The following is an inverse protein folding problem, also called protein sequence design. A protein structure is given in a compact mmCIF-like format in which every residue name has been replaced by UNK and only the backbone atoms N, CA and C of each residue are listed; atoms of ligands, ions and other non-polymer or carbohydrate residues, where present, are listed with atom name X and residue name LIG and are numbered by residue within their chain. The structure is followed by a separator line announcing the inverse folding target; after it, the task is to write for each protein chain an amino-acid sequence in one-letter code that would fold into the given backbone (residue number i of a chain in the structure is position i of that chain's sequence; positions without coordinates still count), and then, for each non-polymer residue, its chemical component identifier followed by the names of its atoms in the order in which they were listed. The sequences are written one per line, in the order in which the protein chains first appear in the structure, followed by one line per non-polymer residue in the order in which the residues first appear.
data_IF_653843435268
#
_entry.id   IF_653843435268
#
_cell.length_a   1.000
_cell.length_b   1.000
_cell.length_c   1.000
_cell.angle_alpha   90.00
_cell.angle_beta   90.00
_cell.angle_gamma   90.00
#
_symmetry.space_group_name_H-M   'P 1'
#
loop_
_entity.id
_entity.type
_entity.pdbx_description
1 polymer ?
#
# COMPACT_ATOMS: atom_id res chain seq x y z
N UNK A 1 7.45 -9.87 2.22
CA UNK A 1 7.22 -9.82 2.92
C UNK A 1 7.25 -9.04 4.35
N UNK A 2 5.92 -8.61 4.19
CA UNK A 2 5.94 -7.48 4.91
C UNK A 2 5.44 -7.78 5.99
N UNK A 3 5.60 -6.69 7.53
CA UNK A 3 5.24 -7.25 8.46
C UNK A 3 3.82 -6.73 8.89
N UNK A 4 3.43 -8.08 8.92
CA UNK A 4 1.50 -8.63 8.86
C UNK A 4 0.97 -9.78 8.35
N UNK A 5 1.75 -9.93 7.50
CA UNK A 5 1.44 -11.28 6.52
C UNK A 5 1.48 -12.89 7.15
N UNK A 6 2.00 -12.75 8.78
CA UNK A 6 2.04 -13.75 9.17
C UNK A 6 2.71 -13.65 10.84
N UNK A 7 2.29 -14.74 11.66
CA UNK A 7 3.34 -14.86 12.74
C UNK A 7 4.11 -14.71 12.98
N UNK A 8 5.40 -14.39 13.96
CA UNK A 8 7.07 -15.44 13.85
C UNK A 8 6.50 -16.83 14.05
N UNK A 9 6.78 -17.90 13.45
CA UNK A 9 6.89 -19.24 13.72
C UNK A 9 8.08 -19.57 13.95
N UNK A 10 8.31 -20.23 15.16
CA UNK A 10 9.11 -21.40 16.16
C UNK A 10 9.17 -22.73 15.28
N UNK A 11 10.38 -23.63 15.43
CA UNK A 11 10.54 -24.92 15.09
C UNK A 11 9.16 -25.68 16.13
N UNK A 12 8.69 -26.17 14.96
CA UNK A 12 7.94 -27.81 15.82
C UNK A 12 8.96 -29.21 15.50
N UNK A 13 8.54 -29.94 16.83
CA UNK A 13 8.50 -31.18 16.19
C UNK A 13 7.20 -31.98 16.17
N UNK A 14 7.16 -32.83 14.94
CA UNK A 14 6.39 -33.47 14.59
C UNK A 14 6.62 -34.87 14.21
N UNK A 15 5.47 -35.47 14.95
CA UNK A 15 5.69 -37.49 14.64
C UNK A 15 4.48 -37.41 13.44
N UNK A 16 5.28 -38.65 12.38
CA UNK A 16 4.76 -39.45 11.36
C UNK A 16 4.35 -40.79 11.98
N UNK A 17 3.01 -41.10 12.49
CA UNK A 17 2.55 -42.11 12.98
C UNK A 17 2.75 -43.81 12.26
N UNK A 18 3.61 -44.79 12.97
CA UNK A 18 3.68 -45.86 12.24
C UNK A 18 2.45 -46.25 11.09
N UNK A 19 2.22 -46.77 10.07
CA UNK A 19 1.83 -47.11 9.13
C UNK A 19 1.09 -45.90 8.10
N UNK A 20 1.54 -44.37 8.71
CA UNK A 20 0.82 -43.32 8.10
C UNK A 20 2.40 -43.12 7.12
N UNK A 21 2.23 -42.16 6.09
CA UNK A 21 2.96 -41.58 5.43
C UNK A 21 3.10 -40.29 5.36
N UNK A 22 2.21 -39.17 5.99
CA UNK A 22 2.20 -37.85 5.91
C UNK A 22 1.54 -37.53 7.71
N UNK A 23 2.19 -36.12 7.29
CA UNK A 23 1.92 -35.53 9.23
C UNK A 23 1.45 -33.83 8.27
N UNK A 24 1.18 -32.77 8.83
CA UNK A 24 0.89 -31.37 8.32
C UNK A 24 1.46 -30.54 9.58
N UNK A 25 2.05 -29.34 9.06
CA UNK A 25 2.39 -28.70 10.05
C UNK A 25 1.41 -27.15 9.11
N UNK A 26 0.69 -26.16 9.37
CA UNK A 26 -0.09 -25.27 9.14
C UNK A 26 0.52 -24.38 9.41
N UNK A 27 1.07 -23.48 8.70
CA UNK A 27 1.57 -21.83 8.95
C UNK A 27 -0.05 -21.06 8.41
N UNK A 28 -0.55 -20.31 9.33
CA UNK A 28 -1.69 -19.59 9.38
C UNK A 28 -1.24 -18.35 8.66
N UNK A 29 -1.39 -17.39 7.48
CA UNK A 29 -1.40 -16.49 6.66
C UNK A 29 -1.92 -15.21 7.67
N UNK A 30 -2.00 -14.26 7.47
CA UNK A 30 -2.97 -13.01 7.56
C UNK A 30 -3.47 -12.51 6.46
N UNK A 31 -4.68 -12.50 6.88
CA UNK A 31 -5.66 -11.80 5.43
C UNK A 31 -5.89 -9.59 6.06
N UNK A 32 -5.72 -9.00 5.25
CA UNK A 32 -5.50 -7.78 5.58
C UNK A 32 -5.93 -7.14 4.51
N UNK A 33 -6.65 -5.33 4.47
CA UNK A 33 -7.20 -4.85 3.18
C UNK A 33 -6.21 -3.87 2.60
N UNK A 34 -5.26 -4.19 2.52
CA UNK A 34 -3.56 -3.25 1.87
C UNK A 34 -3.36 -3.99 0.62
N UNK A 35 -3.56 -3.13 -0.88
CA UNK A 35 -3.64 -3.67 -1.90
C UNK A 35 -2.12 -3.10 -2.28
N UNK A 36 -1.58 -4.58 -3.27
CA UNK A 36 -0.43 -4.25 -4.15
C UNK A 36 1.06 -4.54 -3.29
N UNK A 37 0.36 -5.98 -2.58
CA UNK A 37 1.61 -6.37 -1.90
C UNK A 37 2.60 -7.45 -2.48
N UNK A 38 2.12 -7.21 -3.43
CA UNK A 38 2.62 -8.65 -4.26
C UNK A 38 2.73 -10.02 -4.16
N UNK A 39 3.63 -10.96 -4.40
CA UNK A 39 3.85 -12.24 -4.21
C UNK A 39 5.08 -12.27 -3.20
N UNK A 40 4.32 -12.57 -2.07
CA UNK A 40 5.53 -13.19 -0.80
C UNK A 40 5.74 -15.01 -0.51
N UNK A 41 7.07 -15.23 0.00
CA UNK A 41 7.41 -16.32 -0.10
C UNK A 41 7.22 -16.88 1.57
N UNK A 42 6.67 -17.61 1.94
CA UNK A 42 6.98 -18.70 2.91
C UNK A 42 8.16 -19.99 2.61
N UNK A 43 8.83 -20.33 3.61
CA UNK A 43 9.75 -21.37 3.45
C UNK A 43 10.03 -21.91 4.58
N UNK A 44 9.40 -23.53 4.12
CA UNK A 44 9.24 -24.29 5.06
C UNK A 44 10.73 -25.38 4.77
N UNK A 45 11.51 -26.21 5.97
CA UNK A 45 12.89 -26.15 6.18
C UNK A 45 12.60 -27.73 7.32
N UNK A 46 13.27 -28.82 7.18
CA UNK A 46 13.78 -30.59 7.74
C UNK A 46 14.98 -30.16 8.31
N UNK A 47 14.61 -29.85 9.40
CA UNK A 47 16.17 -29.72 10.27
C UNK A 47 16.46 -30.89 10.97
N UNK A 48 15.95 -31.65 11.36
CA UNK A 48 16.47 -32.79 11.77
C UNK A 48 15.87 -34.07 11.64
N UNK A 49 16.01 -35.32 11.68
CA UNK A 49 14.74 -36.62 11.71
C UNK A 49 15.56 -37.07 12.33
N UNK A 50 14.96 -37.76 13.53
CA UNK A 50 14.50 -39.13 14.52
C UNK A 50 13.95 -40.04 14.12
N UNK A 51 14.08 -41.42 15.00
CA UNK A 51 13.33 -42.70 14.42
C UNK A 51 13.42 -43.26 13.18
N UNK A 52 12.11 -43.61 12.88
CA UNK A 52 11.96 -44.55 11.43
C UNK A 52 12.83 -45.46 11.12
N UNK A 53 13.09 -46.30 12.01
CA UNK A 53 14.72 -46.87 11.82
C UNK A 53 15.96 -46.18 11.04
N UNK A 54 16.06 -45.37 11.04
CA UNK A 54 17.07 -44.73 10.44
C UNK A 54 16.79 -43.84 9.03
N UNK A 55 15.17 -43.21 9.15
CA UNK A 55 14.73 -42.59 8.42
C UNK A 55 15.90 -41.26 7.67
N UNK A 56 15.77 -40.89 6.80
CA UNK A 56 16.81 -39.56 6.01
C UNK A 56 15.81 -39.00 5.31
N UNK A 57 16.47 -37.70 5.55
CA UNK A 57 15.74 -36.42 4.52
C UNK A 57 16.50 -36.27 3.02
N UNK A 58 15.22 -36.75 2.22
CA UNK A 58 15.66 -36.65 0.64
C UNK A 58 14.96 -35.22 -0.07
N UNK A 59 14.20 -34.34 0.24
CA UNK A 59 13.93 -33.28 0.20
C UNK A 59 13.83 -32.00 1.72
N UNK A 60 15.02 -31.55 1.46
CA UNK A 60 15.01 -30.94 2.94
C UNK A 60 14.35 -29.37 3.25
N UNK A 61 13.55 -29.24 1.91
CA UNK A 61 12.85 -27.51 1.96
C UNK A 61 11.73 -27.27 0.83
N UNK A 62 11.21 -26.47 1.36
CA UNK A 62 10.09 -26.20 0.13
C UNK A 62 9.69 -24.96 0.04
N UNK A 63 9.33 -24.35 -0.60
CA UNK A 63 8.82 -22.83 -0.98
C UNK A 63 7.22 -22.63 -0.75
N UNK A 64 6.56 -21.81 -0.30
CA UNK A 64 5.33 -21.34 -1.21
C UNK A 64 4.99 -20.22 -0.94
N UNK A 65 4.43 -19.83 -1.59
CA UNK A 65 4.20 -18.51 -2.09
C UNK A 65 2.41 -17.81 -1.47
N UNK A 66 2.53 -16.91 -0.85
CA UNK A 66 1.70 -16.04 -0.41
C UNK A 66 1.12 -14.83 -1.10
N UNK A 67 -0.14 -14.74 -2.44
CA UNK A 67 -0.61 -14.17 -3.25
C UNK A 67 -1.73 -12.77 -2.22
N UNK A 68 -1.67 -11.64 -2.63
CA UNK A 68 -2.15 -10.61 -2.23
C UNK A 68 -3.84 -10.77 -2.96
N UNK A 69 -4.91 -10.55 -2.16
CA UNK A 69 -5.93 -10.62 -2.70
C UNK A 69 -6.91 -9.37 -2.61
N UNK A 70 -6.45 -8.56 -2.54
CA UNK A 70 -6.58 -6.71 -3.06
C UNK A 70 -6.83 -6.23 -3.87
N UNK A 71 -8.17 -6.36 -4.87
CA UNK A 71 -8.17 -4.99 -5.65
C UNK A 71 -7.41 -4.17 -5.83
N UNK A 72 -6.81 -3.88 -6.85
CA UNK A 72 -6.13 -2.42 -7.20
C UNK A 72 -6.76 -1.35 -6.95
N UNK A 73 -6.51 0.02 -5.83
CA UNK A 73 -7.19 0.82 -5.55
C UNK A 73 -7.46 1.69 -6.42
N UNK A 74 -8.86 2.14 -6.33
CA UNK A 74 -9.48 3.83 -7.20
C UNK A 74 -9.67 4.66 -6.76
N UNK A 75 -9.39 5.88 -7.40
CA UNK A 75 -8.83 7.42 -6.76
C UNK A 75 -10.19 7.92 -7.35
N UNK A 76 -10.40 9.01 -6.20
CA UNK A 76 -11.70 9.30 -6.55
C UNK A 76 -10.77 11.39 -5.43
N UNK A 77 -11.79 12.08 -6.12
CA UNK A 77 -11.67 13.52 -6.21
C UNK A 77 -12.86 13.85 -5.79
N UNK A 78 -12.83 14.99 -4.46
CA UNK A 78 -14.25 15.82 -4.18
C UNK A 78 -13.46 17.24 -3.75
N UNK A 79 -14.39 17.76 -4.45
CA UNK A 79 -14.05 19.66 -4.41
C UNK A 79 -15.15 20.48 -3.52
N UNK A 80 -15.19 21.30 -2.59
CA UNK A 80 -16.43 21.78 -1.84
C UNK A 80 -16.88 22.91 -3.53
N UNK A 81 -18.63 22.54 -2.75
CA UNK A 81 -19.73 23.36 -3.84
C UNK A 81 -19.59 24.92 -3.29
N UNK A 82 -18.92 25.23 -2.65
CA UNK A 82 -18.87 26.80 -2.12
C UNK A 82 -18.13 27.16 -0.42
N UNK A 83 -17.13 28.29 -1.43
CA UNK A 83 -15.88 28.50 -0.53
C UNK A 83 -15.95 29.85 -0.03
N UNK A 84 -16.14 30.71 1.29
CA UNK A 84 -15.81 31.83 1.30
C UNK A 84 -14.62 32.64 0.63
N UNK A 85 -14.47 33.78 0.38
CA UNK A 85 -13.43 34.24 0.22
C UNK A 85 -12.40 34.40 1.03
N UNK A 86 -10.82 34.26 1.09
CA UNK A 86 -10.14 34.13 2.48
C UNK A 86 -9.90 32.67 2.90
N UNK A 87 -11.01 31.76 2.70
CA UNK A 87 -10.83 30.35 2.78
C UNK A 87 -9.94 29.04 1.72
N UNK A 88 -9.79 28.25 2.14
CA UNK A 88 -9.45 27.08 1.43
C UNK A 88 -10.19 26.63 0.60
N UNK A 89 -10.02 26.37 -0.80
CA UNK A 89 -10.79 25.47 -1.09
C UNK A 89 -9.68 24.14 -1.09
N UNK A 90 -10.51 23.00 -0.18
CA UNK A 90 -9.57 21.63 -0.47
C UNK A 90 -9.94 21.17 -1.31
N UNK A 91 -9.57 20.47 -2.34
CA UNK A 91 -9.47 19.16 -3.22
C UNK A 91 -9.02 17.94 -2.19
N UNK A 92 -9.94 17.12 -2.13
CA UNK A 92 -9.73 15.44 -1.42
C UNK A 92 -9.67 14.50 -2.05
N UNK A 93 -8.30 14.10 -1.95
CA UNK A 93 -8.58 12.77 -2.99
C UNK A 93 -8.39 11.39 -2.41
N UNK A 94 -9.02 10.68 -2.46
CA UNK A 94 -9.18 9.40 -1.55
C UNK A 94 -8.93 8.33 -2.50
N UNK A 95 -7.97 7.07 -2.07
CA UNK A 95 -8.18 5.64 -2.39
C UNK A 95 -9.26 5.08 -1.71
N UNK A 96 -9.92 3.91 -2.53
CA UNK A 96 -11.21 3.31 -2.22
C UNK A 96 -10.44 2.30 -0.63
N UNK A 97 -9.06 1.85 -1.04
CA UNK A 97 -8.41 1.05 -0.20
C UNK A 97 -6.96 1.71 0.31
N UNK A 98 -5.86 1.10 1.13
CA UNK A 98 -5.24 1.26 1.35
C UNK A 98 -3.94 1.05 0.29
N UNK A 99 -2.93 1.14 0.11
CA UNK A 99 -1.72 0.41 -0.85
C UNK A 99 -0.39 0.44 -0.20
N UNK A 100 0.22 -0.75 -0.55
CA UNK A 100 1.69 -1.07 0.12
C UNK A 100 2.50 -0.17 -0.86
N UNK A 101 2.16 0.32 -2.23
CA UNK A 101 3.01 0.77 -3.04
C UNK A 101 2.67 2.57 -3.25
N UNK A 102 3.14 3.53 -3.06
CA UNK A 102 3.40 4.74 -3.17
C UNK A 102 2.38 5.48 -4.35
N UNK A 103 1.61 6.44 -4.60
CA UNK A 103 0.30 6.16 -5.25
C UNK A 103 1.01 8.39 -5.74
N UNK A 104 1.16 8.32 -6.95
CA UNK A 104 1.12 9.56 -7.47
C UNK A 104 0.43 10.39 -7.56
N UNK A 105 -0.41 11.53 -7.82
CA UNK A 105 -1.41 12.06 -8.62
C UNK A 105 -0.84 13.35 -8.72
N UNK A 106 -1.60 14.09 -10.23
CA UNK A 106 -1.14 15.47 -10.33
C UNK A 106 -2.78 15.89 -10.61
N UNK A 107 -2.74 16.77 -9.51
CA UNK A 107 -3.97 17.74 -9.87
C UNK A 107 -3.80 19.30 -10.46
N UNK A 108 -4.74 19.60 -11.35
CA UNK A 108 -4.62 20.86 -11.80
C UNK A 108 -5.87 21.41 -11.05
N UNK A 109 -6.34 22.24 -10.20
CA UNK A 109 -7.20 23.17 -10.06
C UNK A 109 -7.67 23.86 -11.21
N UNK A 110 -8.59 24.04 -11.97
CA UNK A 110 -8.95 25.27 -12.44
C UNK A 110 -10.56 25.87 -12.29
N UNK A 111 -10.73 26.95 -12.81
CA UNK A 111 -12.21 27.59 -12.76
C UNK A 111 -13.35 26.63 -13.58
N UNK A 112 -14.32 26.52 -13.17
CA UNK A 112 -15.45 26.33 -14.16
C UNK A 112 -15.93 27.23 -15.64
N UNK A 113 -14.88 28.02 -15.73
CA UNK A 113 -15.80 28.77 -16.69
C UNK A 113 -16.68 29.71 -16.98
N UNK A 114 -17.87 29.27 -16.26
CA UNK A 114 -18.79 30.19 -15.91
C UNK A 114 -18.92 31.18 -15.19
N UNK A 115 -18.17 31.39 -14.06
CA UNK A 115 -17.61 32.53 -13.57
C UNK A 115 -16.18 32.07 -13.30
N UNK A 116 -15.30 33.23 -14.63
CA UNK A 116 -13.93 32.99 -14.79
C UNK A 116 -13.48 33.45 -12.81
N UNK A 117 -12.64 31.95 -11.97
CA UNK A 117 -11.75 32.53 -10.82
C UNK A 117 -10.71 33.30 -11.35
N UNK A 118 -11.06 34.79 -10.92
CA UNK A 118 -9.67 36.12 -11.36
C UNK A 118 -8.47 35.24 -10.84
N UNK A 119 -7.15 35.17 -11.47
CA UNK A 119 -5.86 34.66 -10.73
C UNK A 119 -5.26 35.25 -9.85
N UNK A 120 -6.25 36.69 -9.30
CA UNK A 120 -5.72 37.42 -8.00
C UNK A 120 -6.45 36.85 -6.89
N UNK A 121 -7.63 35.87 -7.20
CA UNK A 121 -8.27 35.52 -6.02
C UNK A 121 -7.81 33.91 -5.63
N UNK A 122 -6.90 33.25 -6.30
CA UNK A 122 -6.43 32.49 -6.26
C UNK A 122 -4.86 32.72 -4.84
N UNK A 123 -4.70 31.54 -3.94
CA UNK A 123 -3.40 31.87 -3.21
C UNK A 123 -2.39 30.83 -4.10
N UNK A 124 -1.66 30.96 -3.18
CA UNK A 124 -0.30 29.90 -3.80
C UNK A 124 -0.74 28.50 -3.58
N UNK A 125 -0.58 27.48 -4.35
CA UNK A 125 -1.26 26.25 -4.26
C UNK A 125 -0.25 25.49 -3.41
N UNK A 126 -0.96 24.57 -2.56
CA UNK A 126 -0.52 23.77 -1.31
C UNK A 126 -1.17 22.86 -0.73
N UNK A 127 -0.42 21.43 -0.82
CA UNK A 127 -0.52 19.82 -0.82
C UNK A 127 -0.32 19.65 0.77
N UNK A 128 -1.04 18.41 0.64
CA UNK A 128 -0.83 18.02 2.24
C UNK A 128 -0.89 16.15 2.22
N UNK A 129 0.07 15.69 2.85
CA UNK A 129 -0.18 13.99 2.57
C UNK A 129 -0.52 13.27 4.04
N UNK A 130 -0.83 14.36 5.44
CA UNK A 130 -1.15 13.98 6.62
C UNK A 130 -2.78 14.29 7.12
N UNK A 131 -3.66 14.40 5.88
CA UNK A 131 -4.78 14.63 5.95
C UNK A 131 -5.54 16.11 6.21
N UNK A 132 -4.65 17.15 5.76
CA UNK A 132 -4.63 18.30 6.15
C UNK A 132 -3.92 18.93 7.15
N UNK A 133 -3.15 18.26 8.17
CA UNK A 133 -2.98 18.71 9.39
C UNK A 133 -1.61 19.82 8.43
N UNK A 134 -0.75 19.23 8.53
CA UNK A 134 0.27 19.90 7.38
C UNK A 134 0.26 20.24 6.08
N UNK A 135 0.63 21.55 5.64
CA UNK A 135 0.75 22.04 4.26
C UNK A 135 2.35 22.04 3.42
N UNK A 136 2.29 21.82 2.11
CA UNK A 136 3.38 21.60 1.70
C UNK A 136 4.11 22.95 0.64
N UNK A 137 4.14 23.79 0.11
CA UNK A 137 3.88 24.86 -0.85
C UNK A 137 4.11 24.19 -2.42
N UNK A 138 3.28 24.37 -3.10
CA UNK A 138 3.86 24.00 -4.00
C UNK A 138 4.66 25.47 -4.85
N UNK A 139 6.13 24.96 -5.33
CA UNK A 139 6.91 26.18 -6.20
C UNK A 139 6.36 27.12 -7.51
N UNK A 140 5.51 28.03 -7.69
CA UNK A 140 5.57 28.32 -8.37
C UNK A 140 6.52 28.44 -9.70
N UNK A 141 6.12 27.87 -10.66
CA UNK A 141 7.31 27.89 -11.72
C UNK A 141 7.61 29.29 -12.19
N UNK A 142 8.69 30.20 -12.24
CA UNK A 142 8.96 30.93 -12.33
C UNK A 142 8.29 31.15 -13.85
N UNK A 143 7.42 32.13 -13.77
CA UNK A 143 6.87 33.03 -14.50
C UNK A 143 7.46 34.09 -15.18
N UNK A 144 8.75 33.89 -16.26
CA UNK A 144 9.67 34.70 -16.61
C UNK A 144 8.85 35.93 -17.11
N UNK A 145 8.99 36.96 -17.05
CA UNK A 145 8.45 38.78 -16.84
C UNK A 145 8.54 38.90 -19.00
N UNK A 146 8.04 38.60 -19.51
CA UNK A 146 7.85 39.71 -21.09
C UNK A 146 8.02 40.62 -20.34
N UNK A 147 8.94 41.74 -20.14
CA UNK A 147 9.01 43.14 -20.41
C UNK A 147 8.89 43.01 -21.79
N UNK A 148 7.60 43.80 -22.07
CA UNK A 148 7.58 44.69 -23.43
C UNK A 148 7.66 45.95 -23.18
N UNK A 149 8.74 46.88 -24.45
CA UNK A 149 9.21 47.92 -24.34
C UNK A 149 8.97 47.80 -25.54
#
# INVERSE_FOLDING_TARGET
MAPGDYTAQTAVTVTIPAGSTTATVNVVTIDDAIAGEGNETINGTISAVTGGNGATIATPSAIGTISDNEGVPTLSISSPQTVAEGGPADNIITLSAPSAVPVTVTVTPAGNGANPTVPADLGPQEYSTDGGTTFIPVPSGASSRYRQA
#
